data_IF_278132920435
#
_entry.id   IF_278132920435
#
_cell.length_a   1.000
_cell.length_b   1.000
_cell.length_c   1.000
_cell.angle_alpha   90.00
_cell.angle_beta   90.00
_cell.angle_gamma   90.00
#
_symmetry.space_group_name_H-M   'P 1'
#
loop_
_entity.id
_entity.type
_entity.pdbx_description
1 polymer ?
#
# COMPACT_ATOMS: atom_id res chain seq x y z
N UNK A 1 12.70 -5.80 1.05
CA UNK A 1 12.93 -5.21 -0.06
C UNK A 1 11.39 -5.38 -0.64
N UNK A 2 10.41 -5.00 -0.87
CA UNK A 2 9.12 -5.22 -1.35
C UNK A 2 9.04 -5.64 -3.38
N UNK A 3 8.45 -6.67 -3.27
CA UNK A 3 8.03 -7.27 -4.37
C UNK A 3 6.48 -7.16 -4.38
N UNK A 4 6.12 -7.02 -5.75
CA UNK A 4 4.92 -6.72 -7.03
C UNK A 4 4.42 -8.10 -6.48
N UNK A 5 2.68 -8.04 -5.27
CA UNK A 5 2.52 -10.32 -5.87
C UNK A 5 1.34 -9.87 -6.92
N UNK A 6 1.45 -10.80 -7.16
CA UNK A 6 0.35 -11.42 -8.88
C UNK A 6 -0.61 -11.53 -7.84
N UNK A 7 -0.78 -12.29 -6.86
CA UNK A 7 -1.96 -13.12 -5.66
C UNK A 7 -2.42 -12.43 -4.92
N UNK A 8 -3.60 -12.37 -4.39
CA UNK A 8 -4.54 -11.24 -4.33
C UNK A 8 -3.95 -11.55 -2.03
N UNK A 9 -3.96 -10.81 -1.65
CA UNK A 9 -3.22 -10.92 -0.31
C UNK A 9 -4.20 -11.67 0.32
N UNK A 10 -3.91 -12.72 0.58
CA UNK A 10 -4.56 -14.10 1.68
C UNK A 10 -4.44 -13.57 3.31
N UNK A 11 -5.49 -12.31 3.13
CA UNK A 11 -5.59 -11.98 4.38
C UNK A 11 -6.23 -11.83 5.34
N UNK A 12 -6.99 -12.49 6.72
CA UNK A 12 -7.62 -13.12 7.53
C UNK A 12 -7.88 -11.90 8.54
N UNK A 13 -9.15 -11.84 9.30
CA UNK A 13 -8.71 -11.13 10.34
C UNK A 13 -8.38 -11.70 11.45
N UNK A 14 -7.83 -12.85 11.89
CA UNK A 14 -7.06 -13.04 12.97
C UNK A 14 -5.67 -13.13 12.55
N UNK A 15 -5.02 -12.84 11.19
CA UNK A 15 -4.01 -12.38 11.05
C UNK A 15 -3.72 -11.24 11.02
N UNK A 16 -4.44 -10.18 10.42
CA UNK A 16 -3.88 -8.34 10.91
C UNK A 16 -3.79 -7.78 11.92
N UNK A 17 -2.61 -7.68 12.18
CA UNK A 17 -1.58 -7.28 13.26
C UNK A 17 -2.20 -5.42 13.34
N UNK A 18 -1.74 -5.04 12.51
CA UNK A 18 -2.02 -3.36 12.03
C UNK A 18 -2.41 -2.75 10.90
N UNK A 19 -3.23 -1.27 10.65
CA UNK A 19 -3.41 -1.48 9.30
C UNK A 19 -3.07 0.07 9.79
N UNK A 20 -2.57 0.77 8.54
CA UNK A 20 -2.19 2.66 8.43
C UNK A 20 -2.77 3.10 7.10
N UNK A 21 -3.73 3.59 7.17
CA UNK A 21 -4.26 4.21 5.70
C UNK A 21 -2.96 5.79 5.15
N UNK A 22 -3.07 6.03 3.85
CA UNK A 22 -2.72 7.09 3.56
C UNK A 22 -3.35 8.03 3.87
N UNK A 23 -3.18 8.94 4.09
CA UNK A 23 -3.75 10.72 4.24
C UNK A 23 -4.28 11.36 2.87
N UNK A 24 -3.32 11.18 1.90
CA UNK A 24 -3.15 11.57 0.81
C UNK A 24 -3.47 10.80 -0.54
N UNK A 25 -3.93 11.64 -1.77
CA UNK A 25 -4.03 10.77 -3.25
C UNK A 25 -2.82 11.14 -4.30
N UNK A 26 -1.69 10.96 -4.20
CA UNK A 26 -0.95 11.21 -5.07
C UNK A 26 -1.27 10.46 -6.43
N UNK A 27 -0.73 11.74 -7.28
CA UNK A 27 -0.73 10.92 -9.36
C UNK A 27 0.68 10.08 -9.16
N UNK A 28 -0.02 8.33 -9.70
CA UNK A 28 1.47 8.34 -10.04
C UNK A 28 1.46 7.42 -11.26
N UNK A 29 2.57 7.69 -11.70
CA UNK A 29 2.95 7.22 -13.08
C UNK A 29 3.27 5.97 -13.33
N UNK A 30 2.86 4.56 -12.97
CA UNK A 30 3.43 3.06 -12.67
C UNK A 30 3.28 2.19 -13.40
N UNK A 31 3.84 1.28 -14.22
CA UNK A 31 3.89 0.51 -15.85
C UNK A 31 2.56 -0.24 -15.21
N UNK A 32 1.97 -0.45 -14.42
CA UNK A 32 1.31 -1.21 -13.05
C UNK A 32 -0.49 -0.68 -13.24
N UNK A 33 -0.42 0.36 -12.74
CA UNK A 33 -1.55 1.09 -12.68
C UNK A 33 -1.91 2.53 -14.13
N UNK A 34 -3.19 2.71 -13.73
CA UNK A 34 -3.71 3.67 -15.16
C UNK A 34 -2.90 5.25 -14.39
N UNK A 35 -2.16 6.11 -14.96
CA UNK A 35 -2.29 7.48 -14.82
C UNK A 35 -3.26 8.20 -14.02
N UNK A 36 -2.87 8.56 -12.82
CA UNK A 36 -4.28 9.31 -12.23
C UNK A 36 -3.60 9.13 -10.40
N UNK A 37 -4.43 9.75 -9.68
CA UNK A 37 -4.56 9.58 -8.61
C UNK A 37 -4.91 8.28 -7.93
N UNK A 38 -3.77 7.76 -7.03
CA UNK A 38 -3.65 6.23 -6.17
C UNK A 38 -3.98 6.51 -4.65
N UNK A 39 -5.07 5.66 -3.66
CA UNK A 39 -4.95 5.51 -2.32
C UNK A 39 -4.19 4.59 -2.20
N UNK A 40 -3.64 4.35 -0.79
CA UNK A 40 -2.76 3.39 -0.80
C UNK A 40 -3.20 2.90 1.04
N UNK A 41 -2.62 1.60 1.47
CA UNK A 41 -2.42 1.30 2.86
C UNK A 41 -1.10 0.13 3.27
N UNK A 42 -0.91 0.49 4.42
CA UNK A 42 0.25 -0.60 4.79
C UNK A 42 -0.79 -1.45 5.56
N UNK A 43 -0.41 -2.83 5.45
CA UNK A 43 -0.84 -3.74 6.51
C UNK A 43 0.12 -4.67 7.64
N UNK A 44 0.29 -4.92 8.23
CA UNK A 44 0.77 -6.31 8.70
C UNK A 44 0.22 -7.30 9.35
N UNK A 45 0.44 -8.02 9.02
CA UNK A 45 0.17 -9.17 9.47
C UNK A 45 0.79 -10.50 9.94
N UNK A 46 0.53 -11.49 10.85
CA UNK A 46 0.79 -12.92 10.85
C UNK A 46 1.29 -13.38 10.15
N UNK A 47 2.43 -14.16 9.58
CA UNK A 47 2.28 -14.81 8.55
C UNK A 47 1.96 -16.36 9.32
N UNK A 48 1.64 -17.80 8.74
CA UNK A 48 1.38 -19.04 9.49
C UNK A 48 2.43 -19.44 9.43
N UNK A 49 3.91 -19.82 9.19
CA UNK A 49 5.41 -19.78 9.59
C UNK A 49 5.77 -19.71 10.46
N UNK A 50 5.45 -18.76 11.25
CA UNK A 50 5.90 -18.08 12.47
C UNK A 50 6.45 -16.59 11.99
N UNK A 51 6.29 -15.67 12.13
CA UNK A 51 6.41 -14.12 11.45
C UNK A 51 5.82 -12.97 11.00
N UNK A 52 6.17 -12.29 10.63
CA UNK A 52 5.41 -10.76 10.28
C UNK A 52 5.68 -10.47 8.70
N UNK A 53 4.55 -10.62 8.12
CA UNK A 53 4.26 -9.77 6.69
C UNK A 53 3.72 -9.01 6.85
N UNK A 54 4.53 -8.37 5.99
CA UNK A 54 3.96 -6.83 5.61
C UNK A 54 3.40 -6.02 4.30
N UNK A 55 2.95 -5.82 3.74
CA UNK A 55 2.32 -5.44 2.91
C UNK A 55 1.86 -3.95 2.32
N UNK A 56 2.17 -3.51 0.91
CA UNK A 56 1.54 -2.42 0.81
C UNK A 56 0.81 -2.40 -0.18
N UNK A 57 -0.70 -2.15 -0.52
CA UNK A 57 -1.91 -2.12 -1.22
C UNK A 57 -1.95 -0.62 -1.47
N UNK A 58 -2.15 -0.36 -3.07
CA UNK A 58 -2.31 0.69 -3.77
C UNK A 58 -3.51 0.37 -4.69
N UNK A 59 -4.60 1.32 -4.90
CA UNK A 59 -5.61 1.02 -5.92
C UNK A 59 -5.62 2.57 -6.68
N UNK A 60 -5.79 2.34 -8.20
CA UNK A 60 -6.04 3.51 -8.60
C UNK A 60 -7.47 3.99 -8.51
N UNK A 61 -7.67 5.12 -8.38
CA UNK A 61 -8.91 5.70 -8.53
C UNK A 61 -10.12 5.98 -9.53
N UNK A 62 -9.07 5.84 -10.56
CA UNK A 62 -9.59 5.97 -12.12
C UNK A 62 -10.29 4.58 -12.81
N UNK A 63 -9.32 3.66 -12.48
CA UNK A 63 -9.55 2.34 -12.84
C UNK A 63 -9.76 1.37 -11.96
N UNK A 64 -9.68 1.82 -10.71
CA UNK A 64 -10.30 1.03 -9.68
C UNK A 64 -8.81 -0.39 -9.48
N UNK A 65 -7.80 -0.43 -10.45
CA UNK A 65 -6.97 -1.38 -10.30
C UNK A 65 -6.32 -1.41 -9.02
N UNK A 66 -6.21 -2.88 -8.38
CA UNK A 66 -4.88 -2.82 -7.13
C UNK A 66 -3.81 -3.52 -7.55
N UNK A 67 -2.65 -3.02 -7.13
CA UNK A 67 -1.29 -3.82 -6.62
C UNK A 67 -0.92 -3.51 -5.51
N UNK A 68 -0.43 -5.04 -5.34
CA UNK A 68 -0.28 -5.02 -3.67
C UNK A 68 1.32 -5.44 -3.64
N UNK A 69 2.02 -5.10 -2.69
CA UNK A 69 3.62 -4.98 -3.01
C UNK A 69 3.72 -5.61 -1.43
N UNK A 70 4.53 -7.11 -1.04
CA UNK A 70 5.00 -7.85 0.05
C UNK A 70 6.17 -7.56 0.33
N UNK A 71 6.53 -7.77 1.22
CA UNK A 71 7.96 -8.23 1.74
C UNK A 71 8.34 -9.78 1.02
N UNK A 72 9.62 -9.40 0.99
CA UNK A 72 9.89 -10.98 0.63
C UNK A 72 10.31 -11.63 1.72
N UNK A 73 10.69 -11.19 2.71
CA UNK A 73 11.34 -12.30 4.06
C UNK A 73 10.53 -11.93 4.88
N UNK A 74 9.76 -12.44 6.14
CA UNK A 74 9.02 -12.37 6.58
C UNK A 74 10.15 -11.47 8.18
N UNK A 75 9.27 -11.16 8.48
CA UNK A 75 10.00 -10.68 9.59
C UNK A 75 9.87 -10.99 10.94
N UNK A 76 11.11 -10.91 11.60
CA UNK A 76 10.96 -11.66 13.11
C UNK A 76 9.51 -11.34 14.37
N UNK A 77 8.80 -12.32 14.52
CA UNK A 77 7.77 -11.52 15.54
C UNK A 77 8.49 -11.31 16.88
N UNK A 78 10.01 -10.83 16.82
CA UNK A 78 10.43 -10.34 18.34
C UNK A 78 10.95 -9.18 18.38
N UNK A 79 10.43 -8.39 16.71
CA UNK A 79 10.69 -6.88 16.28
C UNK A 79 9.58 -6.57 16.29
N UNK A 80 9.36 -5.11 17.13
CA UNK A 80 8.09 -4.53 17.41
C UNK A 80 7.16 -3.99 16.09
N UNK A 81 6.15 -4.11 15.92
CA UNK A 81 5.35 -3.66 14.68
C UNK A 81 5.40 -2.45 14.20
N UNK A 82 5.62 -1.11 15.47
CA UNK A 82 6.59 0.04 14.66
C UNK A 82 7.71 -0.03 14.10
N UNK A 83 8.58 -0.82 14.60
CA UNK A 83 10.03 -1.34 13.96
C UNK A 83 9.52 -1.70 12.75
N UNK A 84 8.85 -2.79 12.49
CA UNK A 84 8.85 -3.33 11.15
C UNK A 84 8.03 -2.53 9.88
N UNK A 85 7.34 -1.54 10.41
CA UNK A 85 6.58 -0.31 9.54
C UNK A 85 7.15 0.36 9.06
N UNK A 86 8.39 0.65 9.66
CA UNK A 86 9.89 1.50 9.16
C UNK A 86 9.66 1.65 7.56
N UNK A 87 10.05 0.01 7.51
CA UNK A 87 10.52 -0.45 6.16
C UNK A 87 9.62 -0.35 4.95
N UNK A 88 8.28 -0.19 5.38
CA UNK A 88 6.61 -0.07 4.37
C UNK A 88 6.55 1.52 3.82
N UNK A 89 7.00 2.05 5.31
CA UNK A 89 6.71 3.53 5.32
C UNK A 89 7.47 4.27 4.28
N UNK A 90 8.63 4.03 4.52
CA UNK A 90 10.11 4.71 3.67
C UNK A 90 9.72 4.15 2.17
N UNK A 91 8.99 3.11 1.76
CA UNK A 91 8.74 2.38 0.82
C UNK A 91 7.78 3.02 0.06
N UNK A 92 7.00 3.70 0.48
CA UNK A 92 5.21 4.07 0.32
C UNK A 92 5.34 5.70 0.13
N UNK A 93 6.34 6.52 0.86
CA UNK A 93 6.60 7.53 0.90
C UNK A 93 7.45 7.96 -0.63
N UNK A 94 8.59 6.78 -0.70
CA UNK A 94 9.37 7.16 -2.24
C UNK A 94 8.29 6.96 -3.32
N UNK A 95 6.89 6.73 -3.19
CA UNK A 95 5.75 6.58 -4.26
C UNK A 95 4.79 7.85 -3.95
N UNK A 96 5.11 8.63 -2.53
CA UNK A 96 4.54 10.30 -2.59
C UNK A 96 3.16 9.96 -1.53
N UNK A 97 2.99 8.80 -1.16
CA UNK A 97 1.81 8.67 -0.26
C UNK A 97 2.36 9.09 1.36
N UNK A 98 1.53 9.77 2.12
CA UNK A 98 1.75 10.11 3.25
C UNK A 98 0.69 9.55 4.43
N UNK A 99 1.26 9.36 5.70
CA UNK A 99 0.63 7.90 6.83
C UNK A 99 0.62 8.53 7.43
N UNK A 100 -0.78 9.06 8.88
CA UNK A 100 -0.79 9.48 10.16
C UNK A 100 -0.07 8.41 10.80
N UNK A 101 0.51 8.79 11.79
CA UNK A 101 1.33 8.34 12.95
C UNK A 101 -0.43 7.15 13.86
N UNK A 102 -1.39 7.52 13.52
CA UNK A 102 -2.83 6.50 14.14
C UNK A 102 -2.64 5.49 13.24
N UNK A 103 -1.97 4.47 14.16
CA UNK A 103 -2.69 2.98 13.69
C UNK A 103 -3.71 2.09 13.67
N UNK A 104 -4.07 2.10 13.43
CA UNK A 104 -5.48 0.73 13.55
C UNK A 104 -4.53 -0.62 14.23
N UNK A 105 -4.03 -0.90 15.58
CA UNK A 105 -3.57 -1.93 16.08
C UNK A 105 -5.04 -3.13 16.10
N UNK A 106 -4.60 -4.17 15.80
CA UNK A 106 -4.78 -5.50 15.67
C UNK A 106 -5.43 -6.00 17.40
N UNK A 107 -5.79 -5.09 18.26
CA UNK A 107 -5.37 -6.14 19.61
C UNK A 107 -6.62 -7.58 19.41
N UNK A 108 -5.73 -8.70 20.03
CA UNK A 108 -6.37 -10.14 19.68
C UNK A 108 -7.66 -10.08 20.73
N UNK A 109 -8.93 -10.28 19.77
CA UNK A 109 -10.49 -10.12 20.60
C UNK A 109 -10.66 -8.94 20.83
N UNK A 110 -10.17 -8.10 20.08
CA UNK A 110 -10.69 -6.57 20.44
C UNK A 110 -11.48 -6.03 18.72
N UNK A 111 -12.28 -5.23 18.85
CA UNK A 111 -13.07 -4.73 17.81
C UNK A 111 -12.31 -3.74 16.40
N UNK A 112 -10.80 -3.70 16.89
CA UNK A 112 -10.05 -3.34 16.36
C UNK A 112 -9.90 -4.00 14.76
N UNK A 113 -9.67 -5.26 15.17
CA UNK A 113 -8.87 -6.00 13.96
C UNK A 113 -10.63 -5.89 12.70
N UNK A 114 -11.21 -6.37 13.00
CA UNK A 114 -12.97 -6.04 12.59
C UNK A 114 -12.88 -4.79 11.21
N UNK A 115 -12.42 -3.83 12.34
CA UNK A 115 -12.22 -2.02 11.60
C UNK A 115 -11.48 -2.25 10.25
N UNK A 116 -10.18 -2.32 10.99
CA UNK A 116 -9.30 -2.98 10.27
C UNK A 116 -9.22 -3.71 8.62
N UNK A 117 -9.67 -4.94 9.20
CA UNK A 117 -10.36 -5.52 7.69
C UNK A 117 -11.62 -4.30 6.74
N UNK A 118 -12.12 -4.15 7.49
CA UNK A 118 -13.38 -3.55 6.72
C UNK A 118 -12.98 -2.60 5.97
N UNK A 119 -11.65 -1.26 6.56
CA UNK A 119 -11.01 -0.71 6.32
C UNK A 119 -10.24 -0.96 4.74
N UNK A 120 -9.97 -1.98 5.17
CA UNK A 120 -9.19 -2.64 4.29
C UNK A 120 -9.56 -2.93 2.95
N UNK A 121 -10.57 -3.87 3.12
CA UNK A 121 -12.10 -3.99 2.22
C UNK A 121 -12.15 -2.75 1.32
N UNK A 122 -12.46 -2.08 2.31
CA UNK A 122 -13.26 -0.28 1.49
C UNK A 122 -12.26 0.19 0.67
N UNK A 123 -10.86 0.24 1.25
CA UNK A 123 -9.65 0.88 0.33
C UNK A 123 -9.14 0.16 -0.32
N UNK A 124 -9.31 -1.10 -0.56
CA UNK A 124 -8.43 -2.45 -1.46
C UNK A 124 -9.79 -2.31 -2.81
N UNK A 125 -10.76 -1.69 -2.50
CA UNK A 125 -11.87 -2.65 -3.03
C UNK A 125 -12.49 -3.89 -2.41
N UNK A 126 -13.37 -4.38 -1.67
CA UNK A 126 -14.26 -5.34 -1.10
C UNK A 126 -14.85 -5.33 -2.23
N UNK A 127 -14.83 -5.98 -3.31
CA UNK A 127 -15.34 -6.54 -4.48
C UNK A 127 -16.50 -6.08 -4.90
N UNK A 128 -17.10 -4.70 -5.00
CA UNK A 128 -18.23 -3.91 -5.58
C UNK A 128 -17.81 -5.00 -7.03
N UNK A 129 -18.09 -6.02 -7.28
CA UNK A 129 -18.82 -7.00 -8.05
C UNK A 129 -19.27 -6.02 -9.21
N UNK A 130 -19.35 -5.61 -10.38
CA UNK A 130 -19.67 -3.99 -11.29
C UNK A 130 -21.04 -4.73 -10.81
N UNK A 131 -21.90 -4.07 -9.86
CA UNK A 131 -23.31 -4.17 -9.81
C UNK A 131 -23.88 -4.25 -11.14
N UNK A 132 -24.45 -5.59 -10.98
CA UNK A 132 -24.56 -5.75 -13.09
C UNK A 132 -25.43 -5.25 -13.27
N UNK A 133 -24.74 -4.62 -14.47
CA UNK A 133 -25.53 -3.47 -15.18
C UNK A 133 -26.42 -3.02 -14.72
N UNK A 134 -26.90 -2.12 -13.58
CA UNK A 134 -28.32 -2.01 -13.30
C UNK A 134 -28.98 -1.90 -14.90
N UNK A 135 -29.71 -2.99 -14.93
CA UNK A 135 -30.38 -2.45 -16.20
C UNK A 135 -31.37 -1.32 -16.52
N UNK A 136 -30.94 -0.63 -17.04
CA UNK A 136 -31.88 0.75 -17.31
C UNK A 136 -33.09 -0.04 -17.45
N UNK A 137 -33.91 0.60 -16.74
CA UNK A 137 -35.41 0.03 -16.73
C UNK A 137 -35.80 0.40 -17.53
N UNK A 138 -36.07 -0.54 -18.75
CA UNK A 138 -36.61 0.21 -20.21
C UNK A 138 -37.55 0.59 -19.92
N UNK A 139 -37.24 1.92 -20.30
CA UNK A 139 -38.72 2.68 -20.31
C UNK A 139 -39.44 2.44 -21.30
N UNK A 140 -40.83 2.27 -20.94
CA UNK A 140 -41.57 1.28 -21.97
C UNK A 140 -41.43 2.53 -22.97
N UNK A 141 -41.30 2.20 -24.07
CA UNK A 141 -41.04 3.20 -25.55
C UNK A 141 -42.30 3.94 -25.69
N UNK A 142 -42.52 5.35 -25.21
CA UNK A 142 -43.68 6.19 -25.74
C UNK A 142 -43.15 6.61 -27.20
N UNK A 143 -44.47 5.49 -28.40
CA UNK A 143 -44.06 5.59 -29.33
C UNK A 143 -44.04 7.13 -29.95
N UNK A 144 -43.42 8.01 -30.44
CA UNK A 144 -43.32 8.79 -31.06
C UNK A 144 -42.22 8.69 -32.41
N UNK A 145 -42.75 7.76 -33.76
CA UNK A 145 -43.06 8.17 -34.98
C UNK A 145 -42.34 9.08 -35.62
N UNK A 146 -41.60 8.65 -36.33
CA UNK A 146 -41.12 8.89 -38.03
C UNK A 146 -41.03 10.23 -38.37
N UNK A 147 -39.90 11.05 -38.67
CA UNK A 147 -39.79 10.92 -40.28
C UNK A 147 -37.94 10.64 -40.32
N UNK A 148 -37.67 9.98 -41.46
CA UNK A 148 -36.39 9.53 -42.38
C UNK A 148 -36.43 10.62 -43.35
N UNK A 149 -35.12 11.04 -44.36
CA UNK A 149 -34.12 11.24 -43.75
C UNK A 149 -33.58 12.23 -45.19
N UNK A 150 -32.04 12.28 -45.73
CA UNK A 150 -31.11 11.56 -46.07
C UNK A 150 -29.92 11.66 -45.75
N UNK A 151 -29.37 10.43 -46.06
CA UNK A 151 -27.57 10.48 -46.62
C UNK A 151 -26.76 11.56 -47.03
N UNK A 152 -25.47 11.61 -46.32
CA UNK A 152 -24.33 11.74 -46.81
C UNK A 152 -23.16 10.60 -47.04
N UNK A 153 -23.07 9.99 -47.41
CA UNK A 153 -21.89 9.49 -47.71
C UNK A 153 -20.29 10.46 -47.76
N UNK A 154 -19.07 10.28 -46.80
CA UNK A 154 -17.92 11.00 -47.37
C UNK A 154 -16.91 9.75 -46.29
N UNK A 155 -16.90 9.01 -46.30
CA UNK A 155 -15.38 7.79 -46.11
C UNK A 155 -13.93 8.70 -46.55
N UNK A 156 -13.23 9.20 -45.76
CA UNK A 156 -11.68 9.47 -46.53
C UNK A 156 -11.04 8.09 -45.69
N UNK A 157 -10.34 7.05 -46.82
CA UNK A 157 -9.17 6.94 -46.98
C UNK A 157 -8.20 7.11 -46.66
N UNK A 158 -7.18 7.15 -45.11
CA UNK A 158 -5.89 7.23 -44.92
C UNK A 158 -5.02 6.58 -45.17
N UNK A 159 -4.34 6.56 -46.27
CA UNK A 159 -3.46 5.83 -46.68
C UNK A 159 -1.89 5.06 -45.37
N UNK A 160 -1.52 4.29 -45.44
CA UNK A 160 -0.47 3.61 -45.01
C UNK A 160 0.52 4.47 -45.66
N UNK A 161 0.75 4.20 -44.43
CA UNK A 161 2.88 5.28 -44.80
C UNK A 161 3.78 4.21 -43.66
N UNK A 162 4.41 2.97 -44.50
CA UNK A 162 5.43 2.62 -43.85
C UNK A 162 6.85 3.34 -44.84
N UNK A 163 7.57 3.07 -43.72
CA UNK A 163 9.03 3.17 -44.06
C UNK A 163 9.78 2.59 -43.30
N UNK A 164 10.67 0.98 -43.68
CA UNK A 164 11.60 0.59 -43.21
C UNK A 164 12.83 1.56 -43.31
N UNK A 165 13.88 1.87 -42.29
CA UNK A 165 14.94 2.53 -41.72
C UNK A 165 15.49 1.94 -40.65
N UNK A 166 16.25 0.49 -40.40
CA UNK A 166 17.66 0.13 -40.99
C UNK A 166 18.35 1.20 -40.59
N UNK A 167 19.00 1.08 -39.42
CA UNK A 167 20.11 1.65 -38.92
C UNK A 167 20.33 0.99 -37.57
N UNK A 168 20.74 -0.58 -37.44
CA UNK A 168 22.02 -0.60 -37.50
C UNK A 168 23.07 0.00 -36.93
N UNK A 169 24.10 -0.55 -36.61
CA UNK A 169 25.81 -0.13 -35.77
C UNK A 169 25.32 0.38 -34.17
N UNK A 170 25.56 -0.40 -33.10
CA UNK A 170 26.93 0.19 -32.33
C UNK A 170 27.39 -1.10 -31.47
N UNK A 171 28.19 -2.05 -32.03
CA UNK A 171 29.04 -3.06 -31.68
C UNK A 171 30.62 -2.54 -31.66
N UNK A 172 30.98 -2.26 -30.28
CA UNK A 172 32.27 -2.01 -30.16
C UNK A 172 32.72 -1.83 -28.28
N UNK A 173 33.07 -2.62 -28.09
CA UNK A 173 34.84 -3.28 -28.25
C UNK A 173 35.37 -2.62 -26.67
N UNK A 174 35.89 -3.72 -26.39
CA UNK A 174 37.21 -3.83 -25.91
C UNK A 174 37.99 -2.29 -25.15
N UNK A 175 38.22 -2.79 -23.34
CA UNK A 175 39.53 -2.55 -22.92
C UNK A 175 39.16 -3.42 -21.20
N UNK A 176 39.61 -4.45 -21.03
CA UNK A 176 40.84 -4.71 -20.60
C UNK A 176 41.98 -3.82 -19.92
N UNK A 177 41.75 -3.63 -18.84
CA UNK A 177 42.30 -2.81 -18.06
C UNK A 177 42.66 -3.57 -16.60
N UNK A 178 43.85 -4.55 -16.75
CA UNK A 178 44.69 -5.18 -15.75
C UNK A 178 45.33 -3.85 -15.06
N UNK A 179 44.34 -3.48 -13.87
CA UNK A 179 45.75 -3.04 -12.73
C UNK A 179 45.63 -3.61 -11.61
N UNK A 180 46.56 -3.85 -11.19
CA UNK A 180 47.57 -4.18 -10.29
C UNK A 180 48.16 -3.12 -9.54
N UNK A 181 47.30 -3.28 -8.27
CA UNK A 181 47.67 -2.35 -7.03
C UNK A 181 48.01 -2.96 -5.89
N UNK A 182 49.35 -3.24 -5.65
CA UNK A 182 50.11 -3.55 -3.88
C UNK A 182 49.97 -2.76 -3.57
N UNK A 183 49.70 -2.78 -2.20
CA UNK A 183 49.79 -1.79 -1.15
C UNK A 183 49.60 -2.72 0.16
N UNK A 184 50.05 -3.27 0.95
CA UNK A 184 51.54 -3.23 1.79
C UNK A 184 50.81 -2.34 2.56
N UNK A 185 50.94 -2.43 3.84
CA UNK A 185 51.23 -2.07 5.40
C UNK A 185 49.57 -1.37 6.36
N UNK A 186 49.51 -1.69 7.09
CA UNK A 186 49.54 -1.14 8.47
C UNK A 186 48.37 -2.04 9.40
N UNK A 187 49.55 -2.61 9.97
CA UNK A 187 48.51 -3.18 11.56
C UNK A 187 48.69 -2.15 12.37
N UNK A 188 47.99 -2.09 13.24
CA UNK A 188 47.16 -1.56 14.47
C UNK A 188 46.54 -2.36 15.10
N UNK A 189 46.92 -3.32 15.51
CA UNK A 189 46.47 -2.52 17.44
C UNK A 189 46.04 -1.54 17.61
N UNK A 190 44.69 -2.03 17.32
CA UNK A 190 43.50 -1.35 18.52
C UNK A 190 43.34 -2.26 19.73
N UNK A 191 44.43 -1.91 20.92
CA UNK A 191 43.96 -2.31 22.40
C UNK A 191 42.52 -2.56 22.55
N UNK A 192 42.26 -3.45 22.56
CA UNK A 192 40.39 -3.80 23.46
C UNK A 192 40.45 -3.69 24.68
N UNK A 193 39.92 -2.83 25.13
CA UNK A 193 39.56 -2.48 26.53
C UNK A 193 38.54 -3.76 27.33
N UNK A 194 39.12 -4.76 27.76
CA UNK A 194 38.64 -5.39 28.46
C UNK A 194 37.17 -4.52 29.65
N UNK A 195 36.00 -4.94 29.05
CA UNK A 195 34.74 -4.59 30.00
C UNK A 195 34.75 -6.09 30.60
N UNK A 196 34.93 -5.56 32.04
CA UNK A 196 35.03 -6.18 33.19
C UNK A 196 33.25 -6.12 33.13
N UNK A 197 32.78 -7.75 33.08
CA UNK A 197 31.48 -7.95 33.24
C UNK A 197 31.35 -8.30 34.70
N UNK A 198 30.67 -7.25 35.32
CA UNK A 198 30.23 -7.34 36.56
C UNK A 198 29.48 -8.46 36.85
N UNK A 199 29.07 -9.77 38.08
CA UNK A 199 28.88 -11.00 38.24
C UNK A 199 27.48 -10.52 38.39
N UNK A 200 26.22 -10.28 37.79
CA UNK A 200 24.80 -10.17 38.50
C UNK A 200 24.67 -11.32 38.85
N UNK A 201 24.71 -11.45 40.35
CA UNK A 201 23.69 -12.42 40.75
C UNK A 201 22.96 -12.83 40.33
N UNK A 202 22.88 -14.36 39.92
CA UNK A 202 21.53 -14.84 40.08
C UNK A 202 20.72 -15.07 41.52
N UNK A 203 19.58 -13.73 40.93
CA UNK A 203 18.06 -14.19 41.72
C UNK A 203 17.15 -14.99 41.26
N UNK A 204 16.77 -15.43 42.64
CA UNK A 204 15.77 -17.26 42.75
C UNK A 204 14.72 -16.69 41.82
N UNK A 205 13.93 -17.98 41.20
CA UNK A 205 12.79 -18.40 40.06
C UNK A 205 12.19 -18.98 41.33
N UNK A 206 11.22 -17.13 41.59
CA UNK A 206 9.90 -17.58 42.03
C UNK A 206 9.23 -18.78 41.83
N UNK A 207 9.18 -20.13 42.90
CA UNK A 207 8.00 -20.55 42.60
C UNK A 207 6.57 -20.03 42.52
N UNK A 208 6.29 -19.89 41.04
CA UNK A 208 4.78 -19.53 40.26
C UNK A 208 3.89 -21.41 40.96
N UNK A 209 3.22 -20.89 42.07
CA UNK A 209 2.47 -22.45 42.14
C UNK A 209 1.21 -22.64 40.82
N UNK A 210 1.54 -23.93 40.64
CA UNK A 210 0.91 -24.11 39.97
C UNK A 210 -0.62 -24.58 40.12
N UNK A 211 -1.98 -23.61 40.46
CA UNK A 211 -3.07 -23.74 40.60
C UNK A 211 -3.38 -24.52 39.38
N UNK A 212 -3.93 -26.08 39.89
CA UNK A 212 -4.37 -26.92 39.19
C UNK A 212 -5.87 -26.69 38.79
N UNK A 213 -5.75 -26.07 36.96
CA UNK A 213 -7.02 -25.90 36.72
C UNK A 213 -7.15 -27.16 36.08
N UNK A 214 -8.38 -27.64 37.19
CA UNK A 214 -9.26 -28.51 36.82
C UNK A 214 -9.94 -29.04 35.37
N UNK A 215 -9.52 -30.03 34.55
CA UNK A 215 -10.00 -30.35 33.40
C UNK A 215 -11.66 -30.93 33.41
N UNK A 216 -12.23 -29.84 32.55
CA UNK A 216 -13.69 -30.06 32.67
C UNK A 216 -13.63 -30.21 31.80
N UNK A 217 -14.38 -32.08 31.50
CA UNK A 217 -14.68 -32.65 30.12
C UNK A 217 -15.87 -31.82 28.88
N UNK A 218 -16.01 -31.59 28.41
CA UNK A 218 -17.52 -31.43 27.89
C UNK A 218 -18.24 -32.49 27.61
N UNK A 219 -18.86 -32.67 28.48
CA UNK A 219 -20.13 -33.93 27.79
C UNK A 219 -20.54 -33.61 26.68
N UNK A 220 -20.27 -34.85 25.90
CA UNK A 220 -20.59 -34.94 24.36
C UNK A 220 -22.24 -35.93 24.69
N UNK A 221 -23.35 -35.00 24.93
CA UNK A 221 -24.86 -35.88 24.73
C UNK A 221 -25.63 -34.54 24.67
N UNK A 222 -25.58 -34.08 24.06
CA UNK A 222 -27.47 -33.04 23.74
C UNK A 222 -27.56 -33.05 22.42
N UNK A 223 -28.71 -34.24 22.27
CA UNK A 223 -29.93 -34.36 21.24
C UNK A 223 -30.40 -32.94 20.38
N UNK A 224 -30.34 -32.62 19.51
CA UNK A 224 -31.28 -31.50 18.92
C UNK A 224 -32.69 -31.56 18.56
N UNK A 225 -33.52 -30.66 19.93
CA UNK A 225 -34.97 -30.74 19.79
C UNK A 225 -35.29 -29.99 18.83
N UNK A 226 -36.39 -30.46 18.08
CA UNK A 226 -37.50 -29.94 17.09
C UNK A 226 -37.91 -28.93 17.04
N UNK A 227 -38.66 -28.09 16.99
CA UNK A 227 -39.66 -27.30 16.95
C UNK A 227 -40.15 -26.30 18.25
N UNK A 228 -39.81 -24.94 17.58
CA UNK A 228 -40.55 -24.30 18.19
C UNK A 228 -40.89 -23.22 17.12
N UNK A 229 -42.29 -22.80 16.81
CA UNK A 229 -42.69 -22.02 16.28
C UNK A 229 -42.38 -20.51 16.24
N UNK A 230 -41.75 -19.41 15.88
CA UNK A 230 -41.18 -18.18 16.56
C UNK A 230 -42.72 -17.55 16.08
N UNK A 231 -43.37 -16.77 16.53
CA UNK A 231 -44.80 -15.83 16.02
C UNK A 231 -44.11 -14.75 15.03
N UNK A 232 -45.40 -14.68 14.27
CA UNK A 232 -44.89 -13.65 13.44
C UNK A 232 -44.50 -12.51 14.31
N UNK A 233 -43.19 -11.94 14.13
CA UNK A 233 -43.06 -10.39 14.88
C UNK A 233 -43.78 -9.29 13.79
N UNK A 234 -44.46 -8.31 14.28
CA UNK A 234 -44.58 -7.21 13.43
C UNK A 234 -43.65 -6.28 13.31
N UNK A 235 -43.22 -5.77 11.85
CA UNK A 235 -42.78 -5.39 11.24
C UNK A 235 -42.89 -3.79 11.65
N UNK A 236 -42.30 -3.38 12.71
CA UNK A 236 -42.33 -1.87 13.44
C UNK A 236 -41.01 -1.50 12.10
N UNK A 237 -42.41 -0.69 11.22
CA UNK A 237 -41.43 0.42 10.29
C UNK A 237 -40.97 1.92 11.01
N UNK A 238 -39.43 2.03 11.08
CA UNK A 238 -39.08 3.10 11.54
C UNK A 238 -39.35 4.36 10.83
N UNK A 239 -39.89 5.59 11.44
CA UNK A 239 -40.62 6.42 10.67
C UNK A 239 -39.19 7.26 10.19
N UNK A 240 -39.43 7.35 8.60
CA UNK A 240 -38.50 7.97 7.75
C UNK A 240 -37.95 9.50 8.39
N UNK A 241 -36.77 9.34 8.86
CA UNK A 241 -36.02 10.51 8.69
C UNK A 241 -35.30 11.50 7.54
N UNK A 242 -36.61 12.89 8.05
CA UNK A 242 -36.55 13.40 6.44
C UNK A 242 -35.08 14.40 6.55
N UNK A 243 -34.14 14.09 5.82
CA UNK A 243 -32.59 14.54 5.66
C UNK A 243 -33.14 15.90 5.55
N UNK A 244 -32.53 16.71 6.33
CA UNK A 244 -32.85 18.39 6.28
C UNK A 244 -31.90 18.93 5.49
N UNK A 245 -33.26 19.88 4.89
CA UNK A 245 -32.27 20.52 3.42
C UNK A 245 -31.30 21.96 4.10
N UNK A 246 -29.99 21.90 4.36
CA UNK A 246 -29.32 22.96 4.34
C UNK A 246 -29.19 23.29 2.77
N UNK A 247 -30.35 23.89 2.21
CA UNK A 247 -29.69 24.99 1.46
C UNK A 247 -29.67 26.22 2.21
N UNK A 248 -28.39 26.60 1.65
CA UNK A 248 -28.11 28.26 1.81
C UNK A 248 -26.34 28.49 1.45
N UNK A 249 -26.25 29.23 0.55
CA UNK A 249 -25.18 29.96 -0.30
C UNK A 249 -25.81 31.12 0.15
N UNK A 250 -24.56 31.91 0.20
CA UNK A 250 -24.73 33.39 0.70
C UNK A 250 -24.22 33.84 -0.90
N UNK A 251 -24.72 34.42 -1.74
CA UNK A 251 -24.67 34.92 -3.20
C UNK A 251 -23.53 36.20 -2.37
N UNK A 252 -23.14 37.08 -2.69
CA UNK A 252 -22.44 37.72 -2.20
C UNK A 252 -20.77 38.38 -3.06
N UNK A 253 -20.44 39.10 -3.87
CA UNK A 253 -20.93 40.32 -4.42
C UNK A 253 -19.60 41.07 -4.72
N UNK A 254 -19.93 41.53 -6.60
CA UNK A 254 -19.17 42.08 -7.34
C UNK A 254 -18.27 42.86 -6.60
N UNK A 255 -16.93 43.05 -6.88
CA UNK A 255 -16.34 44.71 -7.36
C UNK A 255 -15.62 44.11 -8.40
N UNK A 256 -15.33 44.97 -9.39
CA UNK A 256 -14.97 45.10 -10.98
C UNK A 256 -14.15 46.11 -10.30
N UNK A 257 -12.82 46.04 -10.57
CA UNK A 257 -12.02 47.59 -10.75
C UNK A 257 -10.95 47.29 -11.91
N UNK A 258 -11.39 48.07 -12.93
CA UNK A 258 -10.56 48.09 -13.94
C UNK A 258 -9.10 49.04 -13.81
N UNK A 259 -8.01 48.65 -13.99
CA UNK A 259 -7.15 49.94 -13.74
C UNK A 259 -5.81 49.31 -14.54
N UNK A 260 -5.37 49.96 -15.15
CA UNK A 260 -4.48 50.21 -16.58
C UNK A 260 -2.95 50.04 -16.29
N UNK A 261 -2.08 48.87 -17.34
CA UNK A 261 -1.06 49.41 -17.71
C UNK A 261 0.24 49.41 -16.42
N UNK A 262 0.97 48.77 -16.74
CA UNK A 262 2.68 49.33 -16.81
C UNK A 262 3.17 47.63 -17.54
N UNK A 263 4.23 48.27 -18.59
CA UNK A 263 5.01 47.13 -19.06
C UNK A 263 6.08 47.40 -18.29
N UNK A 264 6.48 46.26 -17.24
CA UNK A 264 7.84 46.48 -16.79
C UNK A 264 8.57 44.80 -17.07
N UNK A 265 9.53 45.21 -17.79
CA UNK A 265 10.56 44.10 -18.50
C UNK A 265 11.25 43.85 -17.43
N UNK A 266 10.92 42.16 -16.48
CA UNK A 266 12.06 41.89 -15.61
C UNK A 266 12.31 40.59 -16.22
N UNK A 267 13.40 40.48 -16.87
CA UNK A 267 14.35 39.89 -17.36
C UNK A 267 15.28 39.79 -16.29
N UNK A 268 14.59 39.01 -15.13
CA UNK A 268 15.50 38.59 -13.81
C UNK A 268 15.97 36.75 -13.94
N UNK A 269 17.10 36.79 -14.46
CA UNK A 269 18.26 35.58 -14.95
C UNK A 269 18.12 35.09 -13.40
N UNK A 270 17.48 34.09 -12.87
CA UNK A 270 17.44 33.40 -11.39
C UNK A 270 18.54 32.74 -11.62
N UNK A 271 20.06 32.80 -10.98
CA UNK A 271 20.56 32.21 -10.88
C UNK A 271 20.60 31.31 -9.65
N UNK A 272 20.01 30.27 -9.98
CA UNK A 272 19.58 29.09 -9.09
C UNK A 272 21.07 28.31 -9.29
N UNK A 273 21.97 28.60 -8.33
CA UNK A 273 22.90 27.85 -7.67
C UNK A 273 22.61 26.28 -7.98
N UNK A 274 23.97 26.21 -9.13
CA UNK A 274 24.36 24.88 -9.53
C UNK A 274 24.18 24.12 -8.39
N UNK A 275 23.43 23.01 -8.23
CA UNK A 275 24.04 22.02 -6.59
C UNK A 275 25.04 20.86 -7.65
N UNK A 276 26.10 20.89 -7.08
CA UNK A 276 26.90 20.27 -7.51
C UNK A 276 26.47 18.31 -7.66
N UNK A 277 26.11 17.55 -8.57
CA UNK A 277 25.55 16.49 -8.25
C UNK A 277 26.72 15.10 -7.91
N UNK A 278 26.80 15.31 -6.12
CA UNK A 278 27.75 14.51 -5.64
C UNK A 278 27.66 13.08 -5.85
N UNK A 279 28.01 12.38 -6.96
CA UNK A 279 28.02 11.27 -7.75
C UNK A 279 28.57 9.66 -6.27
N UNK A 280 27.69 9.75 -5.82
CA UNK A 280 28.58 8.41 -4.49
C UNK A 280 28.50 7.33 -5.44
N UNK A 281 29.95 7.23 -5.79
CA UNK A 281 30.39 5.45 -5.56
C UNK A 281 29.99 4.42 -4.90
N UNK A 282 29.18 3.97 -4.90
CA UNK A 282 28.66 2.93 -3.97
C UNK A 282 29.72 1.82 -4.28
N UNK A 283 30.62 1.91 -3.58
CA UNK A 283 31.44 0.73 -3.26
C UNK A 283 30.95 -0.36 -2.74
N UNK A 284 31.64 -1.56 -4.35
CA UNK A 284 30.63 -2.89 -3.83
C UNK A 284 30.68 -3.48 -2.62
N UNK A 285 29.26 -3.44 -2.12
CA UNK A 285 29.44 -4.24 -0.76
C UNK A 285 29.87 -5.76 -1.03
N UNK A 286 30.87 -6.78 -0.97
CA UNK A 286 31.15 -7.84 -1.31
C UNK A 286 30.11 -8.43 -0.59
N UNK A 287 29.29 -9.32 -1.60
CA UNK A 287 28.34 -9.93 -1.30
C UNK A 287 28.80 -11.28 -0.68
N UNK A 288 28.85 -11.76 0.44
CA UNK A 288 29.31 -12.67 1.52
C UNK A 288 27.97 -13.31 0.96
N UNK A 289 28.15 -14.75 0.39
CA UNK A 289 27.06 -15.67 0.61
C UNK A 289 26.78 -16.25 1.23
N UNK A 290 24.85 -16.02 1.55
CA UNK A 290 23.81 -16.57 2.72
C UNK A 290 24.88 -17.42 3.15
N UNK A 291 25.14 -18.68 2.73
CA UNK A 291 25.81 -19.64 3.29
C UNK A 291 26.81 -19.58 4.12
N UNK A 292 27.79 -18.86 4.08
CA UNK A 292 28.51 -18.54 5.10
C UNK A 292 28.79 -17.90 6.34
N UNK A 293 27.52 -16.98 5.95
CA UNK A 293 27.14 -16.03 7.19
C UNK A 293 25.98 -17.07 8.10
N UNK A 294 25.60 -18.34 7.41
CA UNK A 294 24.61 -19.06 8.15
C UNK A 294 25.24 -20.35 9.21
N UNK A 295 27.07 -20.65 8.15
CA UNK A 295 27.81 -21.59 9.25
C UNK A 295 28.56 -20.90 10.29
N UNK A 296 28.67 -19.38 9.94
CA UNK A 296 29.31 -18.78 11.15
C UNK A 296 28.61 -18.55 12.49
N UNK A 297 27.19 -19.29 12.72
CA UNK A 297 26.96 -19.19 13.81
C UNK A 297 26.40 -20.83 14.53
N UNK A 298 27.44 -21.82 14.36
CA UNK A 298 27.45 -22.81 14.76
C UNK A 298 28.42 -22.49 15.73
#
# INVERSE_FOLDING_TARGET
MFRRSSDPLALSEASLLALRPAMNAPVLNVKFLPVGPARAAIVAFAEEYGGMGLAIGVRSNEGGQIVVFKNQEPIDASVGIAEALETALSSAERLGFLFDEDMIEGVPGGQGRTQAMALWGRLMGELELPSAPQAIPSQPATSQSILEPPLHSALPKLSATDPAALLDVNESASASALAESSTSGSSADVDAPELLLDDVAAEDPNEIALDEISATQPDASQAPNPTQANPPVEAVVPPAQQLSKFRNAPSDSSSTTEDAGDESSNSGSSALGRIPLVRVRREGSKRVPFLSRLLSSF
#
